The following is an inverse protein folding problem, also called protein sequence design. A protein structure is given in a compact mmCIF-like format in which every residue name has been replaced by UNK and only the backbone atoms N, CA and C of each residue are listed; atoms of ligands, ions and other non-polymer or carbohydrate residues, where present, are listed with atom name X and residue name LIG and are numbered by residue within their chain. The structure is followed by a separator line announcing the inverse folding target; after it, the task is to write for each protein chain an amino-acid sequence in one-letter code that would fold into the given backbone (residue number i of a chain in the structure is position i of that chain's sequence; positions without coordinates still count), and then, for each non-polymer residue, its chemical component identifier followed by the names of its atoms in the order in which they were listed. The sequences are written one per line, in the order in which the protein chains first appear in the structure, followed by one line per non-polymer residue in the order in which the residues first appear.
data_IF_743388121230
#
_entry.id   IF_743388121230
#
_cell.length_a   1.000
_cell.length_b   1.000
_cell.length_c   1.000
_cell.angle_alpha   90.00
_cell.angle_beta   90.00
_cell.angle_gamma   90.00
#
_symmetry.space_group_name_H-M   'P 1'
#
loop_
_entity.id
_entity.type
_entity.pdbx_description
1 polymer ?
#
# COMPACT_ATOMS: atom_id res chain seq x y z
N UNK A 1 1.18 -6.85 -11.02
CA UNK A 1 0.30 -5.50 -11.02
C UNK A 1 -0.91 -5.98 -12.06
N UNK A 2 -0.88 -6.04 -13.41
CA UNK A 2 -1.85 -6.46 -14.34
C UNK A 2 -2.87 -7.17 -13.66
N UNK A 3 -2.59 -8.30 -12.89
CA UNK A 3 -3.70 -9.00 -12.36
C UNK A 3 -4.91 -8.43 -11.30
N UNK A 4 -4.31 -8.09 -10.78
CA UNK A 4 -4.94 -7.12 -9.47
C UNK A 4 -6.18 -5.97 -9.80
N UNK A 5 -5.29 -5.51 -11.23
CA UNK A 5 -6.05 -4.32 -11.37
C UNK A 5 -6.78 -4.90 -12.47
N UNK A 6 -6.83 -6.11 -13.04
CA UNK A 6 -7.91 -6.63 -13.80
C UNK A 6 -9.11 -7.39 -12.91
N UNK A 7 -8.42 -7.79 -11.88
CA UNK A 7 -9.64 -8.05 -10.99
C UNK A 7 -10.68 -6.81 -10.38
N UNK A 8 -9.94 -5.79 -10.15
CA UNK A 8 -10.83 -4.58 -9.58
C UNK A 8 -11.61 -4.06 -10.41
N UNK A 9 -11.07 -4.14 -11.80
CA UNK A 9 -11.72 -3.87 -12.97
C UNK A 9 -12.92 -4.54 -13.08
N UNK A 10 -12.69 -6.18 -13.15
CA UNK A 10 -13.97 -6.88 -13.14
C UNK A 10 -15.13 -6.56 -11.83
N UNK A 11 -14.27 -7.20 -10.63
CA UNK A 11 -15.71 -6.12 -9.22
C UNK A 11 -16.35 -4.82 -9.94
N UNK A 12 -15.35 -4.16 -10.21
CA UNK A 12 -15.93 -2.89 -11.14
C UNK A 12 -17.02 -2.54 -11.46
N UNK A 13 -16.93 -3.71 -12.60
CA UNK A 13 -17.91 -3.83 -13.88
C UNK A 13 -19.41 -4.23 -13.38
N UNK A 14 -18.57 -5.43 -12.63
CA UNK A 14 -19.74 -6.48 -11.59
C UNK A 14 -21.10 -5.63 -11.02
N UNK A 15 -20.16 -4.76 -10.37
CA UNK A 15 -21.40 -3.42 -9.58
C UNK A 15 -21.76 -2.64 -10.41
N UNK A 16 -20.88 -1.76 -11.56
CA UNK A 16 -21.77 -1.33 -12.34
C UNK A 16 -23.11 -1.53 -13.02
N UNK A 17 -22.90 -2.44 -13.20
CA UNK A 17 -24.01 -3.50 -13.65
C UNK A 17 -25.69 -3.67 -12.71
N UNK A 18 -25.18 -4.11 -11.41
CA UNK A 18 -26.54 -4.12 -10.15
C UNK A 18 -26.71 -2.85 -9.70
N UNK A 19 -28.26 -3.07 -9.35
CA UNK A 19 -28.69 -2.04 -8.49
C UNK A 19 -28.60 -2.10 -6.81
N UNK A 20 -27.23 -1.63 -6.80
CA UNK A 20 -26.88 -1.44 -5.44
C UNK A 20 -26.36 -0.12 -4.72
N UNK A 21 -26.94 0.06 -3.62
CA UNK A 21 -26.57 1.38 -2.52
C UNK A 21 -25.76 1.47 -2.58
N UNK A 22 -24.53 2.84 -2.31
CA UNK A 22 -23.90 3.54 -1.55
C UNK A 22 -23.40 2.42 -0.79
N UNK A 23 -23.63 2.07 0.30
CA UNK A 23 -23.34 1.24 1.50
C UNK A 23 -22.93 -0.20 1.45
N UNK A 24 -23.72 -0.76 0.19
CA UNK A 24 -23.61 -1.90 0.05
C UNK A 24 -21.98 -1.80 -0.85
N UNK A 25 -21.88 -0.83 -1.75
CA UNK A 25 -20.67 -0.57 -2.38
C UNK A 25 -19.57 -0.13 -1.61
N UNK A 26 -19.60 0.55 -0.95
CA UNK A 26 -18.57 0.82 0.67
C UNK A 26 -18.31 -0.88 1.31
N UNK A 27 -19.15 -1.52 1.56
CA UNK A 27 -18.81 -2.81 2.55
C UNK A 27 -17.82 -3.49 1.36
N UNK A 28 -18.38 -3.90 -0.05
CA UNK A 28 -17.40 -4.57 -0.43
C UNK A 28 -15.83 -3.88 -0.87
N UNK A 29 -16.23 -2.29 -1.09
CA UNK A 29 -14.58 -1.70 -1.13
C UNK A 29 -13.86 -2.29 0.54
N UNK A 30 -14.64 -1.87 1.50
CA UNK A 30 -13.73 -2.26 2.86
C UNK A 30 -13.44 -3.53 3.30
N UNK A 31 -14.37 -4.70 2.69
CA UNK A 31 -14.83 -6.11 3.58
C UNK A 31 -13.45 -7.31 2.35
N UNK A 32 -13.88 -6.79 0.64
CA UNK A 32 -13.52 -7.57 -0.14
C UNK A 32 -12.09 -6.88 -0.77
N UNK A 33 -12.38 -5.53 -0.91
CA UNK A 33 -11.44 -5.07 -2.38
C UNK A 33 -9.46 -4.33 -1.30
N UNK A 34 -10.27 -4.05 0.27
CA UNK A 34 -8.64 -3.33 1.00
C UNK A 34 -7.98 -4.99 1.07
N UNK A 35 -8.66 -5.35 1.57
CA UNK A 35 -8.07 -7.13 2.39
C UNK A 35 -7.25 -7.60 0.78
N UNK A 36 -7.86 -7.76 -0.33
CA UNK A 36 -7.07 -8.47 -1.46
C UNK A 36 -5.80 -7.12 -1.82
N UNK A 37 -5.96 -6.35 -1.99
CA UNK A 37 -4.73 -5.18 -2.02
C UNK A 37 -3.92 -5.57 -1.25
N UNK A 38 -4.33 -5.34 0.15
CA UNK A 38 -3.49 -5.82 1.63
C UNK A 38 -2.70 -6.75 0.90
N UNK A 39 -2.91 -8.14 0.82
CA UNK A 39 -2.62 -9.32 0.36
C UNK A 39 -1.55 -9.14 -0.19
N UNK A 40 -1.67 -8.79 -1.68
CA UNK A 40 -0.61 -8.43 -3.02
C UNK A 40 0.05 -7.08 -2.36
N UNK A 41 -0.59 -6.24 -1.12
CA UNK A 41 0.97 -5.25 -0.95
C UNK A 41 1.79 -5.68 0.21
N UNK A 42 1.74 -7.26 0.79
CA UNK A 42 2.44 -7.83 1.22
C UNK A 42 3.35 -8.57 -0.23
N UNK A 43 3.15 -8.77 -1.20
CA UNK A 43 4.10 -9.77 -2.10
C UNK A 43 4.82 -8.78 -2.90
N UNK A 44 4.08 -6.95 -3.28
CA UNK A 44 4.21 -6.08 -4.02
C UNK A 44 4.55 -4.96 -2.98
N UNK A 45 5.78 -3.99 -3.45
CA UNK A 45 5.26 -2.82 -3.25
C UNK A 45 5.45 -1.57 -3.94
N UNK A 46 3.77 -1.34 -3.65
CA UNK A 46 3.17 -0.47 -5.15
C UNK A 46 3.18 1.03 -4.87
N UNK A 47 3.48 1.86 -5.57
CA UNK A 47 4.25 3.12 -5.55
C UNK A 47 2.77 3.83 -5.22
N UNK A 48 2.55 5.04 -4.70
CA UNK A 48 1.70 5.85 -4.63
C UNK A 48 0.71 6.23 -5.65
N UNK A 49 1.56 6.23 -7.27
CA UNK A 49 1.11 6.40 -8.10
C UNK A 49 0.30 4.91 -8.94
N UNK A 50 0.64 3.90 -8.68
CA UNK A 50 0.12 2.73 -8.95
C UNK A 50 -1.14 2.39 -7.86
N UNK A 51 -1.82 2.66 -6.84
CA UNK A 51 -2.09 2.47 -6.21
C UNK A 51 -2.94 3.63 -6.46
N UNK A 52 -3.07 4.98 -6.75
CA UNK A 52 -4.15 5.95 -7.13
C UNK A 52 -4.78 5.23 -8.65
N UNK A 53 -3.84 4.51 -9.75
CA UNK A 53 -4.44 3.90 -10.66
C UNK A 53 -5.01 3.09 -10.84
N UNK A 54 -5.14 2.32 -9.35
CA UNK A 54 -5.94 0.86 -9.10
C UNK A 54 -6.98 1.09 -8.25
N UNK A 55 -7.36 2.49 -8.20
CA UNK A 55 -8.44 3.19 -7.42
C UNK A 55 -9.09 4.25 -8.16
N UNK A 56 -8.77 3.97 -9.00
CA UNK A 56 -9.40 5.26 -9.78
C UNK A 56 -10.55 4.56 -10.65
N UNK A 57 -10.36 3.57 -11.35
CA UNK A 57 -11.86 2.76 -11.80
C UNK A 57 -13.28 2.60 -11.16
N UNK A 58 -13.18 2.36 -9.80
CA UNK A 58 -13.58 2.01 -8.50
C UNK A 58 -13.90 3.78 -8.04
N UNK A 59 -13.33 4.85 -8.06
CA UNK A 59 -14.05 5.90 -7.48
C UNK A 59 -15.28 6.40 -8.77
N UNK A 60 -14.93 5.97 -9.87
CA UNK A 60 -15.29 6.74 -10.92
C UNK A 60 -16.82 6.21 -10.62
N UNK A 61 -16.82 5.16 -10.68
CA UNK A 61 -18.23 4.14 -10.59
C UNK A 61 -19.01 4.44 -9.45
N UNK A 62 -18.68 4.63 -8.15
CA UNK A 62 -18.68 5.01 -7.11
C UNK A 62 -19.21 6.34 -7.47
N UNK A 63 -19.13 7.49 -7.86
CA UNK A 63 -19.50 8.20 -8.17
C UNK A 63 -20.25 8.43 -9.07
N UNK A 64 -20.57 7.52 -10.47
CA UNK A 64 -21.68 7.39 -11.36
C UNK A 64 -22.85 6.82 -10.53
N UNK A 65 -22.54 6.16 -9.68
CA UNK A 65 -23.77 5.60 -9.03
C UNK A 65 -24.40 6.49 -7.97
N UNK A 66 -23.52 7.24 -7.28
CA UNK A 66 -24.57 8.21 -6.54
C UNK A 66 -24.74 9.59 -7.82
N UNK A 67 -24.60 9.11 -8.58
CA UNK A 67 -25.21 10.32 -9.93
C UNK A 67 -24.86 12.13 -9.74
N UNK A 68 -23.04 11.72 -8.78
CA UNK A 68 -22.84 12.77 -9.02
C UNK A 68 -21.52 13.19 -10.03
N UNK A 69 -21.29 14.47 -10.67
CA UNK A 69 -20.28 14.66 -11.89
C UNK A 69 -19.12 13.99 -11.80
N UNK A 70 -19.00 13.40 -13.04
CA UNK A 70 -17.48 13.12 -13.05
C UNK A 70 -15.72 13.93 -12.43
N UNK A 71 -16.14 15.06 -12.57
CA UNK A 71 -15.20 16.03 -12.23
C UNK A 71 -15.48 16.66 -10.39
N UNK A 72 -16.68 16.01 -9.94
CA UNK A 72 -16.83 16.03 -8.50
C UNK A 72 -15.53 15.54 -7.42
N UNK A 73 -15.38 16.75 -6.37
CA UNK A 73 -13.69 16.34 -5.56
C UNK A 73 -13.93 14.74 -4.96
N UNK A 74 -13.23 14.43 -5.14
CA UNK A 74 -12.39 13.03 -4.68
C UNK A 74 -12.32 12.77 -2.99
N UNK A 75 -12.56 14.32 -2.42
CA UNK A 75 -12.10 14.19 -1.06
C UNK A 75 -13.78 13.89 -0.59
N UNK A 76 -14.90 14.04 -1.47
CA UNK A 76 -16.31 13.53 -0.67
C UNK A 76 -16.29 11.79 -0.08
N UNK A 77 -15.24 11.54 -0.98
CA UNK A 77 -15.10 9.73 -0.62
C UNK A 77 -14.18 9.60 0.24
N UNK A 78 -13.15 9.94 0.50
CA UNK A 78 -12.02 10.25 1.42
C UNK A 78 -12.34 10.61 2.68
N UNK A 79 -13.31 11.64 2.68
CA UNK A 79 -13.87 12.28 4.38
C UNK A 79 -14.59 11.66 5.09
N UNK A 80 -13.81 11.16 6.00
CA UNK A 80 -14.62 10.40 7.48
C UNK A 80 -15.81 10.63 7.99
N UNK A 81 -16.34 11.75 7.50
CA UNK A 81 -17.80 12.18 7.93
C UNK A 81 -18.86 12.08 6.60
N UNK A 82 -18.39 11.51 5.66
CA UNK A 82 -19.47 10.78 4.61
C UNK A 82 -19.22 9.74 3.86
N UNK A 83 -18.12 9.33 3.36
CA UNK A 83 -18.04 7.74 3.04
C UNK A 83 -16.51 6.87 3.72
N UNK A 84 -15.84 7.74 4.48
CA UNK A 84 -14.82 7.17 5.10
C UNK A 84 -13.69 6.73 4.23
N UNK A 85 -13.69 6.83 2.62
CA UNK A 85 -12.40 5.94 2.53
C UNK A 85 -11.55 5.90 2.70
N UNK A 86 -10.72 4.60 2.57
CA UNK A 86 -9.21 4.01 3.21
C UNK A 86 -8.25 4.68 1.97
N UNK A 87 -7.28 5.18 1.93
CA UNK A 87 -6.51 4.94 1.33
C UNK A 87 -5.58 3.75 1.08
N UNK A 88 -5.56 2.96 -0.62
CA UNK A 88 -4.45 2.06 -0.41
C UNK A 88 -3.33 2.11 -0.11
N UNK A 89 -2.87 3.64 -0.06
CA UNK A 89 -1.26 3.74 -0.15
C UNK A 89 -1.04 3.84 1.75
N UNK A 90 -1.90 4.32 2.08
CA UNK A 90 -1.50 4.96 3.56
C UNK A 90 -2.01 3.36 4.04
N UNK A 91 -2.79 2.85 4.16
CA UNK A 91 -2.70 1.58 4.47
C UNK A 91 -1.73 0.44 4.72
N UNK A 92 -1.20 0.63 3.15
CA UNK A 92 -0.50 -0.14 2.89
C UNK A 92 1.38 0.01 3.58
N UNK A 93 1.43 1.78 3.77
CA UNK A 93 2.37 2.41 4.26
C UNK A 93 2.55 2.22 5.89
N UNK A 94 1.14 1.97 6.71
CA UNK A 94 1.13 1.75 7.99
C UNK A 94 1.55 0.30 8.49
N UNK A 95 0.94 -0.69 7.70
CA UNK A 95 1.40 -1.76 7.50
C UNK A 95 2.59 -2.34 7.44
N UNK A 96 3.56 -1.75 6.29
CA UNK A 96 5.10 -1.91 6.49
C UNK A 96 5.44 -1.22 7.17
N UNK A 97 5.15 -0.31 7.79
CA UNK A 97 6.00 0.61 9.15
C UNK A 97 5.60 -0.45 10.16
N UNK A 98 4.18 -0.82 10.92
CA UNK A 98 3.90 -1.88 11.87
C UNK A 98 4.88 -3.08 11.78
N UNK A 99 4.92 -3.82 10.44
CA UNK A 99 5.43 -4.57 10.42
C UNK A 99 7.17 -4.74 10.56
N UNK A 100 7.68 -3.77 10.36
CA UNK A 100 9.34 -3.22 10.58
C UNK A 100 9.49 -3.27 11.92
N UNK A 101 8.72 -2.19 12.69
CA UNK A 101 8.91 -1.91 13.99
C UNK A 101 8.57 -3.44 14.93
N UNK A 102 7.73 -4.29 14.00
CA UNK A 102 7.63 -5.74 14.87
C UNK A 102 9.06 -6.74 14.69
N UNK A 103 9.92 -6.67 13.22
CA UNK A 103 11.02 -7.03 13.27
C UNK A 103 12.13 -6.30 13.64
N UNK A 104 11.83 -5.20 14.14
CA UNK A 104 13.04 -4.62 15.13
C UNK A 104 12.67 -4.82 16.89
N UNK A 105 11.46 -5.24 17.35
CA UNK A 105 11.89 -5.34 18.51
C UNK A 105 11.70 -7.44 18.72
N UNK A 106 11.71 -7.80 17.59
CA UNK A 106 11.46 -9.39 18.05
C UNK A 106 12.87 -9.82 18.30
N UNK A 107 12.96 -10.43 19.46
CA UNK A 107 14.31 -11.27 20.20
C UNK A 107 14.40 -12.42 19.43
N UNK A 108 14.00 -13.14 18.84
CA UNK A 108 13.83 -14.48 17.87
C UNK A 108 14.76 -14.56 16.91
N UNK A 109 14.55 -15.27 15.99
CA UNK A 109 15.29 -15.69 15.18
C UNK A 109 14.77 -14.51 13.56
N UNK A 110 13.59 -13.81 13.61
CA UNK A 110 13.34 -13.03 12.83
C UNK A 110 13.92 -11.50 13.06
N UNK A 111 14.42 -11.09 14.60
CA UNK A 111 15.47 -9.97 14.93
C UNK A 111 16.23 -10.32 13.95
N UNK A 112 17.39 -11.05 14.60
CA UNK A 112 18.68 -11.77 14.06
C UNK A 112 18.72 -11.74 12.78
N UNK A 113 18.11 -12.00 12.20
CA UNK A 113 17.67 -11.94 10.54
C UNK A 113 17.85 -10.55 10.03
N UNK A 114 17.00 -9.91 10.82
CA UNK A 114 16.20 -8.25 10.29
C UNK A 114 18.18 -7.60 10.77
N UNK A 115 18.43 -7.80 12.11
CA UNK A 115 20.02 -7.26 12.32
C UNK A 115 21.15 -7.49 11.57
N UNK A 116 21.38 -8.58 10.72
CA UNK A 116 22.39 -8.98 9.83
C UNK A 116 21.90 -8.37 8.36
N UNK A 117 20.28 -8.47 8.14
CA UNK A 117 20.47 -7.52 6.52
C UNK A 117 20.72 -5.85 6.68
N UNK A 118 20.27 -4.95 8.09
CA UNK A 118 20.62 -3.85 8.23
C UNK A 118 22.26 -4.03 8.16
N UNK A 119 23.25 -4.50 8.83
CA UNK A 119 24.59 -4.22 8.70
C UNK A 119 24.96 -4.87 7.14
N UNK A 120 24.77 -5.64 6.35
CA UNK A 120 24.44 -6.15 4.76
C UNK A 120 24.09 -4.77 4.01
N UNK A 121 22.59 -4.06 4.43
CA UNK A 121 22.84 -2.87 3.95
C UNK A 121 23.63 -1.82 4.34
N UNK A 122 24.00 -1.69 5.37
CA UNK A 122 24.89 -0.80 6.01
C UNK A 122 26.19 -0.38 4.79
N UNK A 123 26.82 -2.16 4.60
CA UNK A 123 28.03 -2.45 4.14
C UNK A 123 27.93 -1.66 2.45
N UNK A 124 26.49 -1.98 2.31
CA UNK A 124 26.05 -1.47 0.66
C UNK A 124 26.07 -0.24 0.60
N UNK A 125 25.44 0.17 1.48
CA UNK A 125 25.76 2.08 1.33
C UNK A 125 26.74 3.06 2.16
N UNK A 126 28.12 1.68 2.47
CA UNK A 126 29.01 2.69 3.09
C UNK A 126 29.48 3.45 4.18
N UNK A 127 28.45 2.90 4.74
CA UNK A 127 27.70 3.97 6.25
C UNK A 127 28.48 3.15 7.58
N UNK A 128 29.25 4.47 8.44
CA UNK A 128 30.42 4.21 9.22
C UNK A 128 29.07 3.53 10.63
N UNK A 129 27.82 3.94 10.72
CA UNK A 129 26.85 4.42 11.73
C UNK A 129 25.65 3.35 11.36
N UNK A 130 24.82 3.25 12.39
CA UNK A 130 23.82 1.63 11.98
C UNK A 130 22.67 3.03 11.53
N UNK A 131 22.05 2.10 10.36
CA UNK A 131 20.89 2.55 9.81
C UNK A 131 19.77 2.81 10.63
N UNK A 132 19.17 2.46 11.81
CA UNK A 132 18.52 2.73 12.88
C UNK A 132 18.92 4.23 13.38
N UNK A 133 20.09 4.56 13.70
CA UNK A 133 20.67 6.08 14.35
C UNK A 133 20.97 7.60 13.60
N UNK A 134 21.24 7.00 11.87
CA UNK A 134 20.86 7.69 11.02
C UNK A 134 21.36 7.33 9.77
N UNK A 135 20.17 8.01 9.19
CA UNK A 135 20.02 7.10 7.76
C UNK A 135 20.98 8.14 6.91
N UNK A 136 21.50 8.34 5.61
CA UNK A 136 22.62 9.31 5.06
C UNK A 136 21.74 9.55 3.99
N UNK A 137 20.66 10.11 4.63
CA UNK A 137 19.47 11.31 3.10
C UNK A 137 20.63 12.02 2.50
N UNK A 138 21.49 12.57 2.52
CA UNK A 138 22.12 13.27 1.34
C UNK A 138 23.10 12.43 0.82
N UNK A 139 23.37 11.09 0.29
CA UNK A 139 23.91 10.04 -0.41
C UNK A 139 23.17 9.12 -1.32
N UNK A 140 21.69 9.60 -0.99
CA UNK A 140 20.86 8.04 -1.33
C UNK A 140 19.86 8.98 -2.09
N UNK A 141 19.07 8.90 -3.22
CA UNK A 141 18.30 9.50 -3.98
C UNK A 141 16.65 9.23 -2.79
N UNK A 142 15.93 10.07 -2.82
CA UNK A 142 14.90 9.41 -1.92
C UNK A 142 14.04 8.21 -2.25
N UNK A 143 14.03 8.18 -3.70
CA UNK A 143 13.42 7.31 -4.36
C UNK A 143 14.03 5.94 -3.93
N UNK A 144 15.49 5.51 -4.32
CA UNK A 144 16.29 4.52 -3.89
C UNK A 144 16.34 4.22 -1.88
N UNK A 145 16.32 5.11 -1.28
CA UNK A 145 16.14 4.81 -0.01
C UNK A 145 14.64 4.55 0.31
N UNK A 146 13.53 4.76 -0.25
CA UNK A 146 12.25 3.99 0.22
C UNK A 146 12.53 3.01 -0.48
N UNK A 147 13.17 2.77 -2.16
CA UNK A 147 12.05 1.60 -2.48
C UNK A 147 13.58 0.41 -1.78
N UNK A 148 15.20 0.91 -1.62
CA UNK A 148 15.70 -0.12 -1.36
C UNK A 148 15.76 -0.43 0.52
N UNK A 149 14.96 0.45 1.39
CA UNK A 149 14.48 -0.14 2.57
C UNK A 149 13.24 -0.33 2.51
N UNK A 150 12.12 -0.51 2.02
CA UNK A 150 11.10 -1.66 1.24
C UNK A 150 12.36 -2.55 0.76
N UNK A 151 12.79 -2.63 0.04
CA UNK A 151 12.99 -4.16 -0.91
C UNK A 151 14.24 -4.94 0.17
N UNK A 152 15.00 -4.18 1.56
CA UNK A 152 15.47 -4.78 2.43
C UNK A 152 14.48 -5.12 3.41
N UNK A 153 13.13 -5.10 3.16
CA UNK A 153 11.92 -5.52 3.90
C UNK A 153 11.22 -6.64 2.92
N UNK A 154 11.64 -6.89 1.24
CA UNK A 154 11.12 -7.64 0.38
C UNK A 154 11.91 -8.78 -0.29
N UNK A 155 13.32 -8.74 -0.29
CA UNK A 155 13.94 -9.14 -1.41
C UNK A 155 14.17 -10.90 -0.97
N UNK A 156 13.52 -11.82 -0.10
CA UNK A 156 13.73 -12.85 0.68
C UNK A 156 12.82 -13.41 1.62
N UNK A 157 11.59 -13.14 1.06
CA UNK A 157 10.87 -14.12 1.57
C UNK A 157 10.00 -15.66 0.22
N UNK A 158 10.03 -15.12 -0.49
CA UNK A 158 10.48 -16.22 -1.83
C UNK A 158 11.48 -16.52 -2.52
N UNK A 159 12.65 -17.60 -1.46
CA UNK A 159 13.67 -18.84 -1.92
C UNK A 159 14.10 -19.40 -0.44
#
# INVERSE_FOLDING_TARGET
MFKIKNEIDHLVNLMCKKKITDKHILYIFNRIIIPRVEYWSQVIALSKTQTEALIIPFRRMFKNKLKFARSAPNSILDNPYMYGYRNFYDNQLQAKITDFCIQLNDNGLLGKVTEIRLKSLQDQLWTSRPLIEKLPYNRVPHTILVSEIILVLWKYVIT
#
